data_IF_338193021996
#
_entry.id   IF_338193021996
#
_cell.length_a   1.000
_cell.length_b   1.000
_cell.length_c   1.000
_cell.angle_alpha   90.00
_cell.angle_beta   90.00
_cell.angle_gamma   90.00
#
_symmetry.space_group_name_H-M   'P 1'
#
loop_
_entity.id
_entity.type
_entity.pdbx_description
1 polymer ?
#
# COMPACT_ATOMS: atom_id res chain seq x y z
N UNK A 1 -8.86 9.15 -8.74
CA UNK A 1 -7.76 9.89 -8.38
C UNK A 1 -6.54 9.45 -7.43
N UNK A 2 -5.65 10.06 -7.47
CA UNK A 2 -4.20 9.78 -6.81
C UNK A 2 -3.85 11.44 -6.26
N UNK A 3 -3.56 11.19 -4.93
CA UNK A 3 -3.06 12.54 -4.10
C UNK A 3 -1.59 11.78 -3.56
N UNK A 4 -0.93 13.31 -4.10
CA UNK A 4 0.68 12.95 -3.50
C UNK A 4 0.60 12.65 -2.02
N UNK A 5 1.59 12.04 -1.48
CA UNK A 5 2.41 12.03 -0.11
C UNK A 5 2.34 13.05 1.20
N UNK A 6 2.84 13.94 -0.13
CA UNK A 6 2.76 15.31 0.89
C UNK A 6 1.44 16.06 1.17
N UNK A 7 0.15 15.56 0.87
CA UNK A 7 -0.93 16.13 1.44
C UNK A 7 -1.15 16.15 2.74
N UNK A 8 -0.25 14.62 3.37
CA UNK A 8 -0.74 14.70 4.22
C UNK A 8 0.85 14.29 4.99
N UNK A 9 1.68 15.28 5.61
CA UNK A 9 2.68 15.15 6.15
C UNK A 9 3.18 13.53 7.08
N UNK A 10 4.37 13.56 7.11
CA UNK A 10 4.87 12.49 8.35
C UNK A 10 4.05 12.35 9.31
N UNK A 11 4.28 13.59 10.26
CA UNK A 11 4.25 13.93 11.61
C UNK A 11 2.25 14.16 11.85
N UNK A 12 1.56 14.54 10.64
CA UNK A 12 -0.08 14.42 10.35
C UNK A 12 -0.12 13.03 10.69
N UNK A 13 0.33 12.16 9.61
CA UNK A 13 -0.09 10.74 9.69
C UNK A 13 0.24 9.77 10.81
N UNK A 14 1.21 9.98 11.93
CA UNK A 14 1.37 9.68 13.17
C UNK A 14 0.86 9.87 14.18
N UNK A 15 0.01 11.22 14.09
CA UNK A 15 -1.19 12.22 15.06
C UNK A 15 -2.13 10.96 14.66
N UNK A 16 -2.59 10.66 13.51
CA UNK A 16 -3.53 10.05 12.66
C UNK A 16 -4.23 8.75 13.25
N UNK A 17 -2.77 8.25 13.24
CA UNK A 17 -2.15 6.90 14.06
C UNK A 17 -2.65 7.10 15.54
N UNK A 18 -2.09 7.79 16.23
CA UNK A 18 -2.38 7.54 17.65
C UNK A 18 -4.00 8.67 17.91
N UNK A 19 -4.19 9.49 17.54
CA UNK A 19 -5.62 10.36 17.49
C UNK A 19 -6.83 10.36 16.38
N UNK A 20 -7.88 9.19 16.07
CA UNK A 20 -8.33 8.75 15.52
C UNK A 20 -9.56 9.18 15.24
N UNK A 21 -9.68 10.20 15.58
CA UNK A 21 -10.53 11.24 15.04
C UNK A 21 -9.96 12.99 14.71
N UNK A 22 -10.73 13.08 13.85
CA UNK A 22 -10.08 15.06 14.06
C UNK A 22 -11.07 15.46 13.20
N UNK A 23 -11.50 16.81 13.46
CA UNK A 23 -12.75 17.88 12.79
C UNK A 23 -12.39 19.40 12.98
N UNK A 24 -12.70 19.90 12.05
CA UNK A 24 -12.39 20.94 11.56
C UNK A 24 -13.80 21.65 10.96
N UNK A 25 -14.93 22.33 12.02
CA UNK A 25 -16.06 22.47 11.71
C UNK A 25 -16.24 23.57 10.62
N UNK A 26 -15.28 24.39 10.95
CA UNK A 26 -15.06 25.41 10.07
C UNK A 26 -13.48 25.76 9.91
N UNK A 27 -13.60 26.06 8.78
CA UNK A 27 -11.42 26.07 8.41
C UNK A 27 -11.28 28.19 8.19
N UNK A 28 -12.45 28.99 8.40
CA UNK A 28 -12.27 30.46 8.46
C UNK A 28 -12.26 31.00 9.84
N UNK A 29 -12.10 29.49 10.99
CA UNK A 29 -12.18 30.09 12.02
C UNK A 29 -10.98 30.84 12.55
N UNK A 30 -11.25 32.02 13.64
CA UNK A 30 -10.35 32.69 13.94
C UNK A 30 -9.17 31.93 15.17
N UNK A 31 -7.68 31.17 15.26
CA UNK A 31 -7.51 30.90 16.48
C UNK A 31 -7.59 31.31 17.57
N UNK A 32 -8.03 31.36 18.94
CA UNK A 32 -8.25 31.33 20.10
C UNK A 32 -6.38 30.85 20.93
N UNK A 33 -6.19 31.44 21.47
CA UNK A 33 -4.45 31.43 21.81
C UNK A 33 -5.23 30.95 23.06
N UNK A 34 -3.82 29.48 23.84
CA UNK A 34 -4.34 29.72 25.55
C UNK A 34 -3.48 30.26 26.14
N UNK A 35 -4.00 30.62 27.08
CA UNK A 35 -3.59 31.55 28.39
C UNK A 35 -3.12 31.18 29.88
N UNK A 36 -2.21 30.84 30.35
CA UNK A 36 -0.84 31.08 29.80
C UNK A 36 -0.41 30.22 28.47
N UNK A 37 0.81 31.07 27.61
CA UNK A 37 1.20 30.36 26.29
C UNK A 37 1.96 28.97 26.77
N UNK A 38 2.74 29.13 28.30
CA UNK A 38 3.60 28.10 28.15
C UNK A 38 2.88 27.08 29.66
N UNK A 39 2.76 26.10 29.70
CA UNK A 39 2.44 25.49 31.10
C UNK A 39 3.40 25.91 32.20
N UNK A 40 2.81 26.57 33.39
CA UNK A 40 2.82 27.17 35.03
C UNK A 40 4.12 26.12 35.66
N UNK A 41 3.59 24.55 35.54
CA UNK A 41 4.46 23.88 36.02
C UNK A 41 5.52 23.13 35.23
N UNK A 42 5.64 23.19 33.85
CA UNK A 42 6.90 22.89 32.82
C UNK A 42 7.75 23.92 32.07
N UNK A 43 7.40 24.86 32.31
CA UNK A 43 7.50 25.85 30.99
C UNK A 43 7.44 25.46 30.12
N UNK A 44 6.82 24.57 29.49
CA UNK A 44 6.67 23.94 28.18
C UNK A 44 5.38 24.46 27.65
N UNK A 45 5.52 24.08 26.05
CA UNK A 45 4.00 23.90 25.11
C UNK A 45 3.24 23.43 25.80
N UNK A 46 1.48 23.40 25.76
CA UNK A 46 0.92 22.29 25.97
C UNK A 46 0.85 21.34 24.71
N UNK A 47 1.40 19.98 25.05
CA UNK A 47 0.36 18.63 24.11
C UNK A 47 -0.74 19.07 23.98
N UNK A 48 -1.21 19.34 22.32
CA UNK A 48 -2.60 19.38 22.34
C UNK A 48 -2.39 18.14 21.28
N UNK A 49 -1.99 16.86 21.30
CA UNK A 49 -2.08 15.56 20.36
C UNK A 49 -3.69 15.19 20.19
N UNK A 50 -4.04 14.88 21.20
CA UNK A 50 -5.21 14.14 21.70
C UNK A 50 -6.21 15.33 21.96
N UNK A 51 -6.32 16.60 22.35
CA UNK A 51 -7.02 17.89 22.02
C UNK A 51 -8.00 17.60 20.54
N UNK A 52 -9.53 17.48 20.68
CA UNK A 52 -10.11 17.73 19.77
C UNK A 52 -10.48 18.64 19.25
N UNK A 53 -10.49 20.15 20.30
CA UNK A 53 -10.29 21.60 19.95
C UNK A 53 -8.86 22.01 19.30
N UNK A 54 -7.70 21.26 19.53
CA UNK A 54 -6.63 22.04 18.57
C UNK A 54 -6.77 22.23 17.30
N UNK A 55 -5.74 23.53 16.95
CA UNK A 55 -6.51 24.37 16.26
C UNK A 55 -5.12 23.75 15.19
N UNK A 56 -5.30 23.57 13.95
CA UNK A 56 -5.22 23.18 12.61
C UNK A 56 -4.74 24.24 11.51
N UNK A 57 -3.13 23.25 10.82
CA UNK A 57 -2.02 24.29 10.30
C UNK A 57 -2.47 25.01 9.36
N UNK A 58 -2.14 26.27 9.46
CA UNK A 58 -2.99 27.50 8.18
C UNK A 58 -2.95 26.64 6.94
N UNK A 59 -2.00 26.46 6.55
CA UNK A 59 -1.85 25.57 4.97
C UNK A 59 -3.04 24.61 4.70
N UNK A 60 -3.54 23.71 6.00
CA UNK A 60 -3.98 22.69 5.87
C UNK A 60 -5.74 23.87 5.57
N UNK A 61 -5.93 24.29 6.07
CA UNK A 61 -6.98 25.69 6.04
C UNK A 61 -7.44 25.76 4.72
N UNK A 62 -5.76 27.10 4.26
CA UNK A 62 -6.11 27.06 3.12
C UNK A 62 -6.26 25.74 1.84
N UNK A 63 -5.70 24.71 1.75
CA UNK A 63 -5.85 23.29 1.09
C UNK A 63 -7.46 23.12 1.05
N UNK A 64 -7.76 23.34 2.53
CA UNK A 64 -9.23 23.12 2.06
C UNK A 64 -9.91 24.34 1.43
N UNK A 65 -9.80 25.46 1.81
CA UNK A 65 -10.95 26.47 0.70
C UNK A 65 -10.37 25.98 -0.68
N UNK A 66 -9.16 25.84 -1.12
CA UNK A 66 -8.75 25.42 -2.29
C UNK A 66 -10.05 24.49 -3.04
N UNK A 67 -10.20 23.38 -2.44
CA UNK A 67 -11.17 22.72 -2.39
C UNK A 67 -12.07 22.68 -2.29
N UNK A 68 -12.72 23.80 -2.07
CA UNK A 68 -13.67 24.36 -1.79
C UNK A 68 -14.98 23.39 -0.74
N UNK A 69 -14.31 23.20 0.44
CA UNK A 69 -14.38 22.76 1.79
C UNK A 69 -14.59 23.54 2.92
N UNK A 70 -15.03 23.74 3.63
CA UNK A 70 -15.19 24.37 4.66
C UNK A 70 -15.27 24.34 6.08
N UNK A 71 -15.86 22.67 6.24
CA UNK A 71 -16.03 21.78 7.38
C UNK A 71 -15.32 20.56 6.64
N UNK A 72 -14.44 19.48 7.83
CA UNK A 72 -13.89 18.64 7.29
C UNK A 72 -14.38 18.01 8.61
N UNK A 73 -14.36 16.48 8.37
CA UNK A 73 -13.91 15.28 9.52
C UNK A 73 -13.52 14.21 9.04
N UNK A 74 -12.31 14.07 9.48
CA UNK A 74 -11.84 12.54 9.29
C UNK A 74 -12.12 11.58 10.28
N UNK A 75 -11.55 10.24 9.70
CA UNK A 75 -11.89 9.01 10.79
C UNK A 75 -10.40 7.89 10.20
N UNK A 76 -9.41 7.60 11.39
CA UNK A 76 -8.57 7.21 10.94
C UNK A 76 -8.51 5.35 10.58
N UNK A 77 -8.52 4.60 9.67
CA UNK A 77 -8.25 3.18 9.45
C UNK A 77 -7.27 3.07 10.22
N UNK A 78 -7.43 1.73 10.92
CA UNK A 78 -5.65 1.17 11.60
C UNK A 78 -5.82 -0.27 11.21
N UNK A 79 -4.44 -1.13 10.33
CA UNK A 79 -4.37 -2.23 10.56
C UNK A 79 -3.01 -2.36 11.27
N UNK A 80 -2.46 -3.38 11.73
CA UNK A 80 -1.30 -3.89 12.23
C UNK A 80 -0.64 -2.53 12.92
N UNK A 81 -1.21 -1.81 13.65
CA UNK A 81 -1.05 -0.62 14.17
C UNK A 81 -0.08 0.52 13.16
N UNK A 82 -0.42 0.40 11.74
CA UNK A 82 -0.35 1.18 10.94
C UNK A 82 -1.30 2.15 10.33
N UNK A 83 -1.09 3.26 10.22
CA UNK A 83 -2.33 4.23 9.41
C UNK A 83 -2.43 3.61 7.84
N UNK A 84 -3.76 2.78 7.65
CA UNK A 84 -4.18 2.15 6.54
C UNK A 84 -4.64 2.95 5.90
N UNK A 85 -5.21 3.93 6.07
CA UNK A 85 -6.38 5.13 5.29
C UNK A 85 -7.10 5.99 6.27
N UNK A 86 -8.31 6.68 5.35
CA UNK A 86 -8.95 7.74 6.26
C UNK A 86 -10.00 7.61 5.55
N UNK A 87 -11.87 7.67 6.16
CA UNK A 87 -12.62 8.33 5.56
C UNK A 87 -12.40 9.52 6.39
N UNK A 88 -12.56 10.37 4.70
CA UNK A 88 -13.38 11.70 4.72
C UNK A 88 -14.36 12.41 4.58
N UNK A 89 -14.54 13.25 5.30
CA UNK A 89 -16.06 13.56 4.98
C UNK A 89 -15.53 15.61 5.24
N UNK A 90 -15.97 15.87 4.02
CA UNK A 90 -16.16 17.46 3.75
C UNK A 90 -17.57 18.10 3.49
N UNK A 91 -18.01 19.13 3.51
CA UNK A 91 -18.75 19.70 3.82
C UNK A 91 -18.53 20.99 3.35
N UNK A 92 -19.19 21.44 2.37
CA UNK A 92 -19.44 22.86 1.50
C UNK A 92 -19.75 24.19 2.60
N UNK A 93 -20.15 24.09 3.51
CA UNK A 93 -20.58 25.16 4.93
C UNK A 93 -20.15 24.45 5.90
N UNK A 94 -20.31 25.40 7.12
CA UNK A 94 -19.74 25.31 8.26
C UNK A 94 -20.52 24.55 8.76
N UNK A 95 -19.88 23.50 9.08
CA UNK A 95 -20.58 21.85 10.11
C UNK A 95 -20.10 21.50 11.15
N UNK A 96 -21.25 22.00 12.01
CA UNK A 96 -20.66 21.04 14.03
C UNK A 96 -21.08 19.61 13.57
N UNK A 97 -20.15 18.70 14.15
CA UNK A 97 -21.06 17.71 13.88
C UNK A 97 -20.73 17.43 15.90
N UNK A 98 -21.80 16.69 16.62
CA UNK A 98 -22.10 16.42 18.31
C UNK A 98 -20.65 15.11 18.13
N UNK A 99 -20.66 15.18 19.73
CA UNK A 99 -19.92 14.34 20.56
C UNK A 99 -20.15 12.85 19.71
N UNK A 100 -21.35 12.73 20.40
CA UNK A 100 -22.11 11.23 20.27
C UNK A 100 -21.98 10.95 18.50
N UNK A 101 -21.94 11.66 17.76
CA UNK A 101 -21.75 11.17 16.13
C UNK A 101 -20.15 11.30 15.95
N UNK A 102 -19.46 11.89 16.20
CA UNK A 102 -17.98 11.80 16.31
C UNK A 102 -17.93 10.68 16.87
N UNK A 103 -17.87 10.36 17.86
CA UNK A 103 -17.76 8.89 18.27
C UNK A 103 -18.69 7.75 18.11
N UNK A 104 -19.84 7.43 17.39
CA UNK A 104 -20.20 6.50 16.45
C UNK A 104 -19.96 6.48 15.19
N UNK A 105 -19.07 7.77 14.63
CA UNK A 105 -18.04 7.64 13.38
C UNK A 105 -16.93 6.95 14.06
N UNK A 106 -16.28 6.95 15.01
CA UNK A 106 -15.22 6.72 15.54
C UNK A 106 -15.23 5.22 15.37
N UNK A 107 -16.52 4.83 16.29
CA UNK A 107 -16.74 3.12 16.14
C UNK A 107 -16.65 2.90 15.03
N UNK A 108 -17.95 3.29 13.74
CA UNK A 108 -17.73 2.46 12.24
C UNK A 108 -16.26 2.42 12.12
N UNK A 109 -15.26 3.46 12.14
CA UNK A 109 -14.33 3.04 11.35
C UNK A 109 -13.39 2.03 12.54
N UNK A 110 -13.48 1.65 13.59
CA UNK A 110 -12.95 0.77 13.97
C UNK A 110 -13.49 -0.93 13.51
N UNK A 111 -14.43 -0.77 14.14
CA UNK A 111 -15.11 -1.99 12.99
C UNK A 111 -14.91 -1.81 11.30
N UNK A 112 -14.47 -1.07 10.51
CA UNK A 112 -14.21 -0.84 9.71
C UNK A 112 -12.69 -1.42 9.31
N UNK A 113 -12.26 -1.01 10.43
CA UNK A 113 -10.40 -1.48 10.60
C UNK A 113 -9.88 -2.63 10.58
N UNK A 114 -11.23 -3.62 10.82
CA UNK A 114 -10.96 -5.21 11.70
C UNK A 114 -11.52 -5.65 10.12
N UNK A 115 -12.65 -5.43 9.87
CA UNK A 115 -13.30 -5.85 8.77
C UNK A 115 -11.95 -5.73 7.57
N UNK A 116 -11.38 -4.60 7.35
CA UNK A 116 -10.35 -4.69 6.15
C UNK A 116 -9.06 -6.00 6.56
N UNK A 117 -8.97 -5.75 7.88
CA UNK A 117 -7.65 -6.52 8.34
C UNK A 117 -8.25 -7.94 7.48
N UNK A 118 -9.36 -8.31 8.51
CA UNK A 118 -9.81 -9.57 8.68
C UNK A 118 -10.07 -10.21 6.78
N UNK A 119 -10.42 -9.06 5.83
CA UNK A 119 -10.98 -9.41 4.25
C UNK A 119 -9.29 -10.02 3.86
N UNK A 120 -8.21 -8.86 3.94
CA UNK A 120 -7.06 -9.53 3.28
C UNK A 120 -6.58 -9.93 3.83
N UNK A 121 -6.55 -10.50 5.59
CA UNK A 121 -6.15 -11.72 5.72
C UNK A 121 -6.92 -13.21 4.50
N UNK A 122 -8.28 -13.43 4.52
CA UNK A 122 -9.03 -14.05 3.81
C UNK A 122 -8.60 -14.11 2.33
N UNK A 123 -8.19 -13.31 1.84
CA UNK A 123 -7.62 -12.76 0.14
C UNK A 123 -5.68 -13.68 0.38
N UNK A 124 -5.52 -13.39 1.22
CA UNK A 124 -3.87 -13.83 1.61
C UNK A 124 -4.10 -15.08 1.90
N UNK A 125 -5.16 -15.54 2.64
CA UNK A 125 -4.94 -17.05 2.74
C UNK A 125 -5.35 -17.75 1.48
N UNK A 126 -6.43 -17.47 0.89
CA UNK A 126 -6.81 -17.62 -0.65
C UNK A 126 -5.92 -18.19 -1.63
N UNK A 127 -5.57 -16.95 -1.49
CA UNK A 127 -4.18 -16.58 -2.35
C UNK A 127 -3.06 -17.74 -2.31
N UNK A 128 -2.83 -17.70 -1.42
CA UNK A 128 -1.40 -18.99 -0.74
C UNK A 128 -2.29 -20.46 -0.88
N UNK A 129 -3.53 -20.46 -0.42
CA UNK A 129 -4.10 -21.72 -1.59
C UNK A 129 -3.97 -22.29 -2.64
N UNK A 130 -4.43 -21.30 -3.43
CA UNK A 130 -4.41 -21.93 -4.82
C UNK A 130 -2.89 -21.71 -4.79
N UNK A 131 -2.45 -21.25 -4.62
CA UNK A 131 -0.61 -21.09 -5.09
C UNK A 131 -0.07 -23.01 -4.54
N UNK A 132 -0.41 -22.96 -3.37
CA UNK A 132 0.04 -24.15 -2.98
C UNK A 132 -0.30 -25.85 -3.37
N UNK A 133 -1.88 -25.63 -4.29
CA UNK A 133 -2.33 -26.46 -4.72
C UNK A 133 -1.63 -26.02 -6.24
N UNK A 134 -1.32 -25.62 -7.24
CA UNK A 134 -0.60 -25.37 -8.60
C UNK A 134 0.90 -25.68 -8.38
N UNK A 135 1.26 -25.43 -6.60
CA UNK A 135 2.94 -25.76 -6.89
C UNK A 135 3.00 -27.54 -6.48
N UNK A 136 1.40 -27.89 -6.05
CA UNK A 136 1.87 -29.50 -5.88
C UNK A 136 1.28 -30.16 -6.84
N UNK A 137 0.69 -29.62 -7.77
CA UNK A 137 0.23 -30.47 -9.12
C UNK A 137 1.79 -30.42 -10.19
N UNK A 138 2.58 -29.11 -10.00
CA UNK A 138 3.96 -28.97 -10.53
C UNK A 138 4.87 -29.96 -9.87
N UNK A 139 4.86 -30.18 -9.00
CA UNK A 139 5.58 -31.00 -8.11
C UNK A 139 4.99 -32.54 -8.72
N UNK A 140 3.86 -32.95 -8.83
CA UNK A 140 3.56 -34.29 -9.55
C UNK A 140 4.47 -34.85 -11.10
N UNK A 141 3.98 -33.27 -11.20
CA UNK A 141 4.05 -33.50 -12.98
C UNK A 141 5.34 -33.48 -13.19
N UNK A 142 6.77 -32.97 -12.42
CA UNK A 142 8.08 -33.06 -12.20
C UNK A 142 8.57 -34.48 -12.25
N UNK A 143 7.28 -34.94 -10.71
CA UNK A 143 7.75 -36.38 -10.60
C UNK A 143 7.53 -37.10 -10.72
N UNK A 144 6.39 -37.35 -11.99
CA UNK A 144 5.91 -38.48 -13.18
C UNK A 144 6.58 -38.33 -14.26
N UNK A 145 7.71 -37.06 -14.87
CA UNK A 145 8.35 -37.25 -15.72
C UNK A 145 9.25 -38.04 -16.21
N UNK A 146 9.31 -38.94 -17.44
CA UNK A 146 9.86 -40.24 -17.47
C UNK A 146 11.53 -39.95 -18.19
N UNK A 147 12.02 -39.13 -18.38
CA UNK A 147 13.04 -38.29 -18.92
C UNK A 147 13.31 -37.29 -18.09
N UNK A 148 12.89 -36.06 -18.39
CA UNK A 148 13.92 -35.22 -17.57
C UNK A 148 12.57 -34.15 -16.44
N UNK A 149 13.22 -33.81 -15.02
CA UNK A 149 12.31 -32.74 -14.55
C UNK A 149 11.83 -31.76 -15.64
N UNK A 150 12.49 -31.37 -16.67
CA UNK A 150 12.47 -30.03 -17.39
C UNK A 150 10.94 -30.37 -18.09
N UNK A 151 10.99 -31.45 -19.09
CA UNK A 151 9.85 -32.40 -19.73
C UNK A 151 8.28 -31.66 -18.80
N UNK A 152 8.50 -32.07 -17.50
CA UNK A 152 7.29 -31.90 -16.79
C UNK A 152 6.68 -30.35 -16.88
N UNK A 153 7.99 -29.34 -16.56
CA UNK A 153 7.36 -27.84 -16.56
C UNK A 153 7.41 -27.48 -17.80
N UNK A 154 7.90 -27.73 -19.11
CA UNK A 154 7.83 -27.42 -20.40
C UNK A 154 6.76 -27.20 -21.17
N UNK A 155 5.75 -28.59 -20.56
CA UNK A 155 4.80 -29.05 -21.26
C UNK A 155 3.85 -28.75 -20.35
N UNK A 156 3.57 -27.64 -19.12
CA UNK A 156 2.97 -27.04 -18.94
C UNK A 156 2.93 -25.50 -18.45
N UNK A 157 3.46 -25.03 -19.30
CA UNK A 157 3.72 -23.46 -19.37
C UNK A 157 2.78 -22.35 -19.02
N UNK A 158 1.32 -22.42 -19.13
CA UNK A 158 0.51 -22.03 -18.19
C UNK A 158 0.40 -21.91 -17.15
N UNK A 159 0.68 -23.08 -16.49
CA UNK A 159 0.51 -23.39 -14.72
C UNK A 159 1.32 -22.51 -14.15
N UNK A 160 2.84 -22.57 -14.94
CA UNK A 160 3.79 -21.77 -14.30
C UNK A 160 3.42 -20.01 -14.04
N UNK A 161 3.12 -19.42 -15.06
CA UNK A 161 2.61 -17.89 -15.39
C UNK A 161 1.63 -18.06 -14.62
N UNK A 162 0.42 -18.96 -14.32
CA UNK A 162 -0.79 -18.63 -13.44
C UNK A 162 -0.11 -18.57 -11.80
N UNK A 163 0.73 -19.43 -11.36
CA UNK A 163 1.35 -19.52 -9.67
C UNK A 163 1.72 -17.91 -9.70
N UNK A 164 2.66 -17.10 -10.62
CA UNK A 164 3.06 -15.79 -10.33
C UNK A 164 2.34 -14.78 -10.87
N UNK A 165 1.38 -15.13 -11.47
CA UNK A 165 0.73 -14.04 -12.64
C UNK A 165 1.04 -13.23 -13.74
N UNK A 166 2.25 -14.27 -14.17
CA UNK A 166 3.10 -13.72 -15.18
C UNK A 166 2.23 -13.64 -16.48
N UNK A 167 2.87 -13.02 -17.93
CA UNK A 167 2.28 -13.29 -18.92
C UNK A 167 3.71 -13.79 -20.18
N UNK A 168 4.42 -14.05 -19.57
CA UNK A 168 5.40 -14.96 -20.22
C UNK A 168 6.27 -15.97 -18.83
N UNK A 169 6.89 -16.61 -19.48
CA UNK A 169 7.95 -17.38 -18.45
C UNK A 169 8.85 -17.91 -19.73
N UNK A 170 10.30 -17.82 -19.38
CA UNK A 170 11.54 -18.50 -19.34
C UNK A 170 12.28 -19.42 -18.70
N UNK A 171 12.59 -20.46 -19.45
CA UNK A 171 13.38 -21.67 -18.43
C UNK A 171 14.58 -21.88 -19.27
N UNK A 172 15.72 -21.29 -18.42
CA UNK A 172 17.05 -21.51 -19.39
C UNK A 172 17.66 -22.91 -18.41
N UNK A 173 17.72 -24.20 -19.49
CA UNK A 173 18.72 -25.07 -18.98
C UNK A 173 19.85 -25.00 -19.96
N UNK A 174 20.97 -25.30 -19.56
CA UNK A 174 21.98 -25.15 -19.71
C UNK A 174 22.69 -23.83 -20.99
N UNK A 175 22.34 -24.44 -22.10
CA UNK A 175 22.38 -23.58 -23.20
C UNK A 175 21.33 -23.27 -23.97
N UNK A 176 20.42 -23.62 -23.76
CA UNK A 176 19.10 -23.80 -24.34
C UNK A 176 18.14 -22.85 -23.24
N UNK A 177 17.41 -21.93 -24.13
CA UNK A 177 16.76 -20.94 -23.42
C UNK A 177 15.26 -21.13 -24.28
N UNK A 178 13.90 -21.49 -23.36
CA UNK A 178 12.62 -22.19 -23.74
C UNK A 178 11.93 -20.90 -22.95
N UNK A 179 11.44 -19.91 -24.16
CA UNK A 179 10.17 -19.04 -23.66
C UNK A 179 8.80 -19.56 -24.43
N UNK A 180 7.84 -19.03 -23.14
CA UNK A 180 6.15 -19.19 -23.54
C UNK A 180 5.85 -17.53 -23.04
N UNK A 181 4.38 -17.97 -23.75
CA UNK A 181 3.87 -16.58 -23.68
C UNK A 181 4.96 -15.16 -24.18
N UNK A 182 4.58 -13.73 -23.44
CA UNK A 182 5.13 -13.14 -23.76
C UNK A 182 6.38 -12.94 -22.98
N UNK A 183 7.73 -12.83 -24.14
CA UNK A 183 9.13 -12.74 -23.76
C UNK A 183 10.02 -12.02 -24.13
N UNK A 184 10.68 -11.64 -23.97
CA UNK A 184 11.84 -10.45 -24.64
C UNK A 184 12.76 -11.70 -25.68
N UNK A 185 13.28 -11.00 -26.33
CA UNK A 185 14.47 -11.85 -27.27
C UNK A 185 15.08 -12.69 -26.92
N UNK A 186 15.10 -13.60 -26.53
CA UNK A 186 16.18 -14.77 -26.19
C UNK A 186 17.63 -14.54 -25.17
N UNK A 187 18.61 -13.57 -26.53
CA UNK A 187 19.19 -12.79 -25.92
C UNK A 187 19.67 -12.19 -24.79
N UNK A 188 18.69 -11.33 -25.14
CA UNK A 188 18.31 -10.14 -23.84
C UNK A 188 17.56 -11.12 -22.39
N UNK A 189 17.24 -12.07 -22.21
CA UNK A 189 16.82 -12.78 -21.35
C UNK A 189 18.17 -13.39 -20.88
N UNK A 190 18.67 -14.52 -21.74
CA UNK A 190 20.33 -14.20 -21.15
C UNK A 190 21.21 -13.63 -20.75
N UNK A 191 21.18 -12.08 -21.35
CA UNK A 191 21.86 -11.30 -20.47
C UNK A 191 21.50 -10.21 -19.13
N UNK A 192 20.12 -10.81 -19.45
CA UNK A 192 19.23 -10.26 -17.59
C UNK A 192 19.64 -11.77 -16.75
N UNK A 193 19.60 -12.93 -17.12
CA UNK A 193 20.12 -13.90 -16.49
C UNK A 193 21.99 -13.76 -15.63
N UNK A 194 22.46 -13.67 -16.92
CA UNK A 194 23.92 -13.27 -16.40
C UNK A 194 24.08 -12.13 -14.99
N UNK A 195 23.11 -11.16 -15.34
CA UNK A 195 23.10 -9.66 -14.86
C UNK A 195 22.63 -9.93 -13.44
N UNK A 196 21.68 -11.25 -12.91
CA UNK A 196 20.71 -11.45 -11.96
C UNK A 196 22.16 -12.73 -11.50
N UNK A 197 22.51 -12.89 -11.61
CA UNK A 197 23.56 -14.48 -11.38
C UNK A 197 24.87 -13.67 -10.71
N UNK A 198 25.26 -12.24 -10.92
CA UNK A 198 26.22 -11.81 -10.71
C UNK A 198 25.60 -11.10 -9.38
N UNK A 199 24.30 -10.41 -9.06
CA UNK A 199 24.34 -10.12 -8.28
C UNK A 199 23.70 -10.97 -6.72
N UNK A 200 24.02 -12.68 -7.08
CA UNK A 200 24.18 -13.40 -6.23
C UNK A 200 23.02 -13.50 -5.19
N UNK A 201 21.40 -12.87 -5.53
CA UNK A 201 20.39 -13.35 -4.73
C UNK A 201 19.91 -14.47 -5.34
N UNK A 202 19.33 -15.53 -4.73
CA UNK A 202 18.43 -16.80 -5.09
C UNK A 202 17.28 -16.34 -6.05
N UNK A 203 16.44 -14.87 -5.76
CA UNK A 203 15.40 -14.54 -6.02
C UNK A 203 15.32 -13.53 -6.50
N UNK A 204 15.19 -12.63 -7.32
CA UNK A 204 15.17 -11.30 -7.61
C UNK A 204 13.69 -10.67 -8.20
N UNK A 205 13.12 -9.70 -7.77
CA UNK A 205 11.78 -9.26 -8.16
C UNK A 205 11.62 -8.09 -8.14
N UNK A 206 11.18 -7.26 -9.26
CA UNK A 206 11.53 -5.46 -9.72
C UNK A 206 10.06 -5.44 -10.34
N UNK A 207 9.26 -4.45 -9.72
CA UNK A 207 7.62 -4.13 -10.49
C UNK A 207 8.15 -3.13 -12.03
N UNK A 208 9.65 -2.80 -11.72
CA UNK A 208 10.32 -1.39 -12.79
C UNK A 208 11.56 -2.01 -12.41
N UNK A 209 11.72 -3.45 -13.85
CA UNK A 209 13.36 -3.50 -13.98
C UNK A 209 13.89 -3.05 -14.86
N UNK A 210 14.26 -1.79 -15.63
CA UNK A 210 14.43 -0.48 -16.16
C UNK A 210 15.55 0.62 -15.21
N UNK A 211 14.86 0.50 -14.37
CA UNK A 211 15.20 1.44 -13.18
C UNK A 211 16.57 0.69 -12.67
N UNK A 212 16.96 -0.53 -12.62
CA UNK A 212 18.07 -1.25 -12.25
C UNK A 212 18.79 -1.72 -13.00
N UNK A 213 17.79 -2.12 -13.89
CA UNK A 213 19.04 -2.91 -15.52
C UNK A 213 18.44 -2.20 -16.51
N UNK A 214 19.45 -1.43 -17.09
CA UNK A 214 19.13 -0.37 -18.00
C UNK A 214 18.68 -0.91 -19.28
N UNK A 215 19.37 -1.90 -19.98
CA UNK A 215 18.74 -2.80 -21.54
C UNK A 215 17.27 -3.14 -20.78
N UNK A 216 16.93 -2.83 -19.43
CA UNK A 216 15.28 -3.32 -19.56
C UNK A 216 14.14 -2.06 -20.51
N UNK A 217 15.21 -1.03 -21.06
CA UNK A 217 14.11 -0.60 -21.52
C UNK A 217 14.05 -0.95 -23.22
N UNK A 218 14.69 -1.50 -23.80
CA UNK A 218 14.47 -2.41 -24.50
C UNK A 218 12.71 -3.84 -24.88
N UNK A 219 12.49 -3.64 -23.85
CA UNK A 219 11.56 -4.83 -23.95
C UNK A 219 10.32 -4.32 -23.16
N UNK A 220 9.81 -3.23 -22.43
CA UNK A 220 9.00 -2.58 -22.02
C UNK A 220 8.06 -2.93 -22.81
N UNK A 221 6.90 -3.67 -21.74
CA UNK A 221 5.35 -4.08 -22.18
C UNK A 221 4.55 -2.84 -22.02
#
# INVERSE_FOLDING_TARGET
MFFPASDIPEQARELYRRNWLRIIPDADYTPVPLVPQLRPDTGQQLDLSFSTLRSVSPIHCQYMKNMGVLSSMSVSLIQGGKLWGLISCGHRTPLYVSHELRSACQAIGQVLSLQISAMEAMEVSRQREAKIQTLQQLHQLMATSDADVFDGLAQQPQLLMDLVGATGVAIIEDRQTHCYGNCPEPSDIRALHAWMTAGGEPVYASHHLSSVYPPAEGYQA
#
